data_IF_513939979415
#
_entry.id   IF_513939979415
#
_cell.length_a   1.000
_cell.length_b   1.000
_cell.length_c   1.000
_cell.angle_alpha   90.00
_cell.angle_beta   90.00
_cell.angle_gamma   90.00
#
_symmetry.space_group_name_H-M   'P 1'
#
loop_
_entity.id
_entity.type
_entity.pdbx_description
1 polymer ?
#
# COMPACT_ATOMS: atom_id res chain seq x y z
N UNK A 1 -3.44 82.74 23.54
CA UNK A 1 -4.14 83.83 22.85
C UNK A 1 -4.13 82.92 21.31
N UNK A 2 -5.67 82.53 20.80
CA UNK A 2 -5.75 81.93 19.82
C UNK A 2 -6.35 80.13 19.77
N UNK A 3 -7.35 80.06 20.00
CA UNK A 3 -7.75 78.30 19.57
C UNK A 3 -7.55 78.23 18.35
N UNK A 4 -7.55 77.28 17.81
CA UNK A 4 -8.45 76.53 16.56
C UNK A 4 -8.50 75.51 16.51
N UNK A 5 -10.07 75.14 16.73
CA UNK A 5 -10.71 74.29 16.56
C UNK A 5 -9.98 73.30 15.48
N UNK A 6 -9.62 72.05 15.12
CA UNK A 6 -10.01 71.13 13.83
C UNK A 6 -11.02 69.89 14.34
N UNK A 7 -11.48 70.14 13.32
CA UNK A 7 -12.68 68.94 13.24
C UNK A 7 -12.16 67.55 12.87
N UNK A 8 -12.15 66.52 13.65
CA UNK A 8 -11.96 65.46 12.95
C UNK A 8 -12.81 64.60 12.35
N UNK A 9 -12.99 64.18 11.24
CA UNK A 9 -13.85 63.41 10.15
C UNK A 9 -13.48 62.29 10.40
N UNK A 10 -14.56 61.64 10.81
CA UNK A 10 -14.53 59.85 11.30
C UNK A 10 -14.83 59.08 9.83
N UNK A 11 -13.92 58.62 8.93
CA UNK A 11 -14.61 58.00 8.42
C UNK A 11 -14.66 56.18 8.84
N UNK A 12 -15.85 55.76 8.59
CA UNK A 12 -16.24 54.55 8.97
C UNK A 12 -15.41 53.67 7.50
N UNK A 13 -14.81 53.37 7.50
CA UNK A 13 -14.43 52.29 6.90
C UNK A 13 -15.22 50.70 7.05
N UNK A 14 -15.83 50.19 6.47
CA UNK A 14 -16.83 49.40 6.85
C UNK A 14 -15.62 47.79 6.34
N UNK A 15 -15.74 47.38 7.17
CA UNK A 15 -14.55 45.95 7.51
C UNK A 15 -15.54 45.20 6.25
N UNK A 16 -15.71 45.01 5.41
CA UNK A 16 -16.36 43.87 4.62
C UNK A 16 -15.98 42.49 5.28
N UNK A 17 -16.23 42.25 6.36
CA UNK A 17 -15.44 40.34 6.63
C UNK A 17 -16.13 39.55 5.68
N UNK A 18 -15.13 39.91 4.54
CA UNK A 18 -15.06 38.37 3.59
C UNK A 18 -15.09 37.07 4.67
N UNK A 19 -16.13 36.80 4.48
CA UNK A 19 -16.19 35.18 4.98
C UNK A 19 -15.22 34.14 3.76
N UNK A 20 -14.15 33.93 4.37
CA UNK A 20 -13.60 33.31 3.08
C UNK A 20 -14.13 31.62 4.02
N UNK A 21 -15.25 31.51 2.69
CA UNK A 21 -16.00 29.88 2.31
C UNK A 21 -14.74 29.36 2.32
N UNK A 22 -14.24 28.60 3.06
CA UNK A 22 -13.55 27.44 3.49
C UNK A 22 -14.44 26.61 2.71
N UNK A 23 -15.00 26.03 1.01
CA UNK A 23 -15.01 24.97 0.96
C UNK A 23 -14.08 23.78 1.45
N UNK A 24 -14.63 23.50 2.89
CA UNK A 24 -13.82 22.06 3.08
C UNK A 24 -14.77 21.60 2.24
N UNK A 25 -14.07 20.59 0.99
CA UNK A 25 -14.99 19.76 0.86
C UNK A 25 -14.83 18.51 1.11
N UNK A 26 -16.12 17.84 1.07
CA UNK A 26 -16.61 16.93 1.63
C UNK A 26 -15.62 15.64 1.85
N UNK A 27 -15.99 15.01 3.49
CA UNK A 27 -15.49 13.65 3.79
C UNK A 27 -15.12 12.79 2.82
N UNK A 28 -14.48 11.93 2.49
CA UNK A 28 -14.44 10.92 1.35
C UNK A 28 -15.48 9.65 1.93
N UNK A 29 -14.61 9.07 3.58
CA UNK A 29 -14.49 8.26 3.82
C UNK A 29 -15.44 8.49 5.29
N UNK A 30 -15.75 7.22 5.76
CA UNK A 30 -16.21 7.23 7.38
C UNK A 30 -15.55 5.64 8.33
N UNK A 31 -15.31 5.76 9.15
CA UNK A 31 -15.60 4.33 9.57
C UNK A 31 -16.74 3.78 10.05
N UNK A 32 -16.69 2.70 9.37
CA UNK A 32 -17.92 1.58 9.43
C UNK A 32 -17.52 0.95 10.93
N UNK A 33 -16.48 0.52 10.51
CA UNK A 33 -16.57 -1.28 11.76
C UNK A 33 -14.83 -1.45 12.20
N UNK A 34 -14.43 -1.71 13.06
CA UNK A 34 -13.55 -2.50 13.48
C UNK A 34 -13.22 -4.13 13.61
N UNK A 35 -12.48 -4.57 13.33
CA UNK A 35 -12.96 -6.40 13.64
C UNK A 35 -11.35 -5.93 13.88
N UNK A 36 -11.74 -7.11 15.48
CA UNK A 36 -10.54 -7.98 15.74
C UNK A 36 -9.81 -9.13 14.96
N UNK A 37 -8.41 -9.05 14.80
CA UNK A 37 -7.84 -10.20 14.30
C UNK A 37 -6.69 -10.75 15.04
N UNK A 38 -5.12 -11.67 14.85
CA UNK A 38 -4.14 -11.80 15.49
C UNK A 38 -3.68 -10.85 16.27
N UNK A 39 -2.43 -11.03 16.92
CA UNK A 39 -1.73 -9.77 17.24
C UNK A 39 -0.66 -9.04 16.48
N UNK A 40 -0.57 -7.94 16.46
CA UNK A 40 0.45 -7.31 16.12
C UNK A 40 0.20 -7.53 14.61
N UNK A 41 -1.02 -6.88 13.39
CA UNK A 41 -1.52 -6.92 12.53
C UNK A 41 -0.23 -6.36 11.41
N UNK A 42 0.55 -6.60 10.42
CA UNK A 42 1.37 -6.07 9.57
C UNK A 42 1.50 -6.07 7.86
N UNK A 43 0.56 -6.83 7.55
CA UNK A 43 -0.23 -6.95 5.85
C UNK A 43 -1.45 -7.18 6.16
N UNK A 44 -2.21 -6.22 5.31
CA UNK A 44 -3.91 -6.66 4.32
C UNK A 44 -3.72 -6.61 3.19
N UNK A 45 -4.14 -7.87 2.36
CA UNK A 45 -4.52 -8.09 1.24
C UNK A 45 -5.65 -8.24 1.00
N UNK A 46 -6.29 -8.40 -0.05
CA UNK A 46 -7.73 -7.87 -0.45
C UNK A 46 -7.73 -9.31 -1.79
N UNK A 47 -8.93 -10.39 -1.93
CA UNK A 47 -9.02 -10.89 -3.00
C UNK A 47 -10.45 -12.04 -2.71
N UNK A 48 -10.95 -12.84 -3.53
CA UNK A 48 -12.05 -13.53 -3.81
C UNK A 48 -11.70 -15.00 -3.51
N UNK A 49 -11.70 -15.19 -2.25
CA UNK A 49 -10.85 -16.23 -1.97
C UNK A 49 -12.05 -17.65 -2.11
N UNK A 50 -12.93 -17.41 -1.93
CA UNK A 50 -14.32 -18.28 -2.47
C UNK A 50 -14.85 -18.14 -3.58
N UNK A 51 -14.85 -17.84 -4.56
CA UNK A 51 -15.36 -17.37 -5.59
C UNK A 51 -16.65 -17.25 -5.87
N UNK A 52 -17.30 -16.30 -4.82
CA UNK A 52 -18.60 -15.74 -4.96
C UNK A 52 -18.65 -14.02 -5.07
N UNK A 53 -17.44 -13.61 -5.54
CA UNK A 53 -16.82 -12.04 -6.24
C UNK A 53 -17.30 -11.02 -5.41
N UNK A 54 -17.72 -11.27 -3.64
CA UNK A 54 -17.28 -10.65 -2.88
C UNK A 54 -15.42 -10.29 -2.40
N UNK A 55 -15.28 -9.43 -1.87
CA UNK A 55 -13.45 -9.11 -1.85
C UNK A 55 -13.83 -9.65 -0.55
N UNK A 56 -13.01 -10.80 0.06
CA UNK A 56 -12.00 -11.14 1.26
C UNK A 56 -10.68 -10.59 1.52
N UNK A 57 -10.71 -10.55 2.81
CA UNK A 57 -9.42 -9.76 3.37
C UNK A 57 -8.25 -11.25 4.06
N UNK A 58 -7.33 -11.11 4.07
CA UNK A 58 -5.93 -11.78 4.80
C UNK A 58 -5.36 -10.61 5.24
N UNK A 59 -4.73 -11.15 6.81
CA UNK A 59 -4.16 -10.35 7.58
C UNK A 59 -2.89 -11.17 7.45
N UNK A 60 -1.38 -10.86 8.04
CA UNK A 60 -0.55 -11.33 8.60
C UNK A 60 -0.35 -10.38 10.50
N UNK A 61 -0.31 -11.80 11.05
CA UNK A 61 -0.63 -11.10 12.61
C UNK A 61 0.98 -11.76 13.37
N UNK A 62 1.97 -10.56 12.96
CA UNK A 62 3.41 -11.12 13.51
C UNK A 62 3.91 -11.72 15.01
N UNK A 63 2.45 -10.84 15.82
CA UNK A 63 2.91 -11.29 17.29
C UNK A 63 1.92 -12.43 17.52
N UNK A 64 1.37 -12.84 16.78
CA UNK A 64 0.26 -14.43 17.42
C UNK A 64 0.60 -15.57 16.46
N UNK A 65 1.96 -15.69 15.38
CA UNK A 65 1.97 -16.78 14.26
C UNK A 65 0.96 -16.87 13.78
N UNK A 66 0.41 -16.16 13.03
CA UNK A 66 -0.91 -16.61 12.29
C UNK A 66 -1.23 -15.47 11.35
N UNK A 67 -2.48 -16.43 10.59
CA UNK A 67 -2.92 -15.41 9.40
C UNK A 67 -4.20 -15.34 9.92
N UNK A 68 -4.88 -14.16 9.81
CA UNK A 68 -6.43 -14.10 9.63
C UNK A 68 -7.51 -13.97 8.60
N UNK A 69 -7.76 -15.01 8.44
CA UNK A 69 -8.80 -14.84 6.62
C UNK A 69 -10.50 -14.69 7.29
N UNK A 70 -10.72 -13.69 6.48
CA UNK A 70 -11.91 -12.69 7.16
C UNK A 70 -12.79 -12.91 5.30
N UNK A 71 -13.75 -13.65 5.31
CA UNK A 71 -14.93 -14.14 4.45
C UNK A 71 -15.67 -12.52 4.59
N UNK A 72 -15.70 -11.83 2.99
CA UNK A 72 -16.43 -11.17 3.14
C UNK A 72 -17.87 -11.81 2.64
N UNK A 73 -19.07 -10.59 2.91
CA UNK A 73 -20.50 -10.60 2.45
C UNK A 73 -21.45 -9.50 2.40
N UNK A 74 -20.53 -8.60 1.86
CA UNK A 74 -20.71 -7.65 1.17
C UNK A 74 -21.11 -6.05 1.73
N UNK A 75 -21.16 -5.09 1.31
CA UNK A 75 -21.32 -4.01 2.15
C UNK A 75 -20.40 -3.94 3.20
N UNK A 76 -19.24 -4.18 3.26
CA UNK A 76 -18.28 -3.96 4.13
C UNK A 76 -18.34 -5.08 5.35
N UNK A 77 -19.31 -6.00 4.99
CA UNK A 77 -19.53 -7.06 6.12
C UNK A 77 -18.50 -8.25 6.34
N UNK A 78 -18.02 -8.73 6.73
CA UNK A 78 -17.41 -9.99 6.92
C UNK A 78 -18.10 -10.87 8.02
N UNK A 79 -17.97 -12.53 7.87
CA UNK A 79 -17.78 -13.39 8.82
C UNK A 79 -17.05 -13.18 9.44
N UNK A 80 -17.37 -14.10 10.84
CA UNK A 80 -15.93 -14.01 11.94
C UNK A 80 -14.79 -14.67 11.21
N UNK A 81 -13.90 -13.99 11.93
CA UNK A 81 -12.02 -14.14 11.44
C UNK A 81 -11.86 -15.89 11.27
N UNK A 82 -11.39 -16.11 10.56
CA UNK A 82 -10.88 -17.68 10.25
C UNK A 82 -9.00 -17.43 10.86
N UNK A 83 -8.52 -17.97 11.34
CA UNK A 83 -7.19 -17.85 12.44
C UNK A 83 -6.31 -19.07 11.46
N UNK A 84 -5.80 -18.81 10.51
CA UNK A 84 -4.35 -19.89 10.33
C UNK A 84 -3.15 -19.81 11.45
N UNK A 85 -2.81 -21.17 11.54
CA UNK A 85 -1.36 -20.89 12.27
C UNK A 85 -0.38 -20.97 11.11
N UNK A 86 0.78 -20.15 11.42
CA UNK A 86 1.61 -20.03 10.84
C UNK A 86 3.10 -20.67 11.27
N UNK A 87 4.04 -20.89 10.84
CA UNK A 87 5.25 -20.59 11.27
C UNK A 87 5.42 -19.47 11.76
N UNK A 88 6.78 -18.73 13.08
CA UNK A 88 7.17 -18.03 13.27
C UNK A 88 7.31 -16.52 12.34
N UNK A 89 6.40 -15.59 12.87
CA UNK A 89 6.39 -13.96 12.41
C UNK A 89 6.32 -13.82 11.11
N UNK A 90 4.81 -13.96 10.34
CA UNK A 90 4.70 -13.97 8.98
C UNK A 90 4.38 -12.56 8.98
N UNK A 91 5.46 -11.70 7.75
CA UNK A 91 5.02 -10.50 7.68
C UNK A 91 4.54 -10.00 6.44
N UNK A 92 4.37 -10.56 5.27
CA UNK A 92 4.08 -10.29 4.10
C UNK A 92 3.56 -11.19 3.50
N UNK A 93 2.16 -11.14 3.10
CA UNK A 93 1.56 -11.87 2.51
C UNK A 93 0.66 -11.64 0.77
N UNK A 94 1.21 -12.32 -0.27
CA UNK A 94 0.53 -12.07 -1.28
C UNK A 94 -0.42 -13.05 -1.68
N UNK A 95 -1.32 -13.01 -3.04
CA UNK A 95 -2.43 -13.76 -3.50
C UNK A 95 -2.13 -13.82 -5.01
N UNK A 96 -2.52 -15.03 -5.26
CA UNK A 96 -2.44 -15.26 -6.55
C UNK A 96 -2.61 -16.74 -6.75
N UNK A 97 -3.13 -17.46 -8.08
CA UNK A 97 -3.24 -18.68 -8.73
C UNK A 97 -1.64 -19.36 -8.21
N UNK A 98 -0.80 -20.02 -7.90
CA UNK A 98 0.31 -20.56 -8.08
C UNK A 98 -0.01 -21.92 -8.35
N UNK A 99 -1.02 -22.84 -8.54
CA UNK A 99 -0.97 -23.93 -9.08
C UNK A 99 -1.81 -24.27 -10.26
N UNK A 100 -2.26 -22.97 -10.86
CA UNK A 100 -3.22 -23.09 -11.99
C UNK A 100 -4.50 -24.07 -11.69
N UNK A 101 -4.92 -23.79 -10.94
CA UNK A 101 -6.03 -24.23 -10.36
C UNK A 101 -7.39 -23.52 -10.30
N UNK A 102 -7.14 -21.96 -10.83
CA UNK A 102 -8.29 -21.08 -10.66
C UNK A 102 -8.87 -20.92 -9.57
N UNK A 103 -7.53 -20.94 -8.43
CA UNK A 103 -8.41 -20.33 -7.26
C UNK A 103 -6.91 -19.86 -6.36
N UNK A 104 -7.59 -18.61 -5.59
CA UNK A 104 -6.19 -17.93 -4.88
C UNK A 104 -5.77 -18.54 -3.92
N UNK A 105 -4.06 -18.75 -4.39
CA UNK A 105 -3.49 -19.35 -3.25
C UNK A 105 -2.67 -17.98 -2.22
N UNK A 106 -1.48 -18.48 -1.03
CA UNK A 106 -1.22 -17.86 -0.77
C UNK A 106 0.66 -17.67 -0.37
N UNK A 107 1.62 -16.91 -0.47
CA UNK A 107 2.78 -16.57 -0.75
C UNK A 107 2.83 -16.34 0.60
N UNK A 108 3.91 -16.42 1.90
CA UNK A 108 3.79 -15.46 3.08
C UNK A 108 5.05 -15.72 3.33
N UNK A 109 5.61 -14.14 3.17
CA UNK A 109 6.89 -13.92 3.64
C UNK A 109 7.34 -14.52 5.64
N UNK A 110 7.74 -15.41 6.25
CA UNK A 110 8.27 -15.50 7.61
C UNK A 110 9.20 -15.37 7.90
N UNK A 111 9.21 -14.34 8.51
CA UNK A 111 10.82 -13.64 9.27
C UNK A 111 11.70 -14.22 10.13
N UNK A 112 10.29 -15.00 10.93
CA UNK A 112 11.12 -15.78 12.50
C UNK A 112 11.79 -17.07 11.99
N UNK A 113 11.09 -17.69 10.97
CA UNK A 113 11.81 -18.75 10.14
C UNK A 113 13.11 -18.78 8.74
N UNK A 114 12.84 -17.57 8.56
CA UNK A 114 13.23 -17.29 7.08
C UNK A 114 12.67 -18.22 6.19
N UNK A 115 11.37 -18.15 6.10
CA UNK A 115 11.18 -18.81 4.57
C UNK A 115 10.05 -18.09 4.28
N UNK A 116 9.94 -18.86 2.75
CA UNK A 116 8.51 -17.95 2.16
C UNK A 116 7.57 -19.94 1.94
N UNK A 117 6.57 -19.29 2.85
CA UNK A 117 5.63 -20.85 2.82
C UNK A 117 3.84 -20.67 1.29
N UNK A 118 4.06 -21.61 1.03
CA UNK A 118 3.16 -21.53 0.00
C UNK A 118 1.65 -21.94 0.97
N UNK A 119 1.00 -21.39 0.91
CA UNK A 119 -0.75 -22.56 0.94
C UNK A 119 -1.78 -22.46 -0.11
N UNK A 120 -2.00 -23.47 -0.27
CA UNK A 120 -2.78 -23.54 -1.53
C UNK A 120 -4.58 -23.56 -0.96
N UNK A 121 -5.18 -22.54 -1.71
CA UNK A 121 -6.74 -22.43 -1.14
C UNK A 121 -7.27 -23.65 -1.70
N UNK A 122 -8.64 -24.03 -1.82
CA UNK A 122 -9.30 -25.05 -2.34
C UNK A 122 -10.40 -24.36 -2.85
N UNK A 123 -10.74 -23.05 -2.90
CA UNK A 123 -11.35 -21.91 -3.56
C UNK A 123 -12.81 -21.84 -2.52
N UNK A 124 -12.69 -22.31 -1.21
CA UNK A 124 -13.97 -21.85 -0.07
C UNK A 124 -13.18 -20.99 1.00
N UNK A 125 -11.99 -20.14 0.68
CA UNK A 125 -11.69 -19.45 2.11
C UNK A 125 -10.63 -20.38 3.10
N UNK A 126 -10.33 -21.74 2.58
CA UNK A 126 -9.48 -22.70 3.39
C UNK A 126 -8.53 -22.86 2.57
N UNK A 127 -7.62 -22.81 3.83
CA UNK A 127 -5.97 -23.01 2.74
C UNK A 127 -5.19 -24.23 3.26
N UNK A 128 -4.77 -25.17 2.75
CA UNK A 128 -4.01 -26.36 2.66
C UNK A 128 -2.49 -25.68 2.69
N UNK A 129 -1.25 -26.41 3.77
CA UNK A 129 -0.12 -25.78 3.62
C UNK A 129 0.90 -26.70 2.54
N UNK A 130 1.53 -25.91 1.72
CA UNK A 130 2.25 -26.23 0.75
C UNK A 130 3.79 -26.27 1.00
N UNK A 131 4.87 -26.25 -0.21
CA UNK A 131 5.74 -26.34 0.34
C UNK A 131 6.82 -24.76 0.89
N UNK A 132 7.53 -24.86 1.25
CA UNK A 132 8.24 -23.68 1.73
C UNK A 132 9.69 -23.52 1.36
N UNK A 133 10.12 -22.37 1.31
CA UNK A 133 11.26 -22.35 0.42
C UNK A 133 12.23 -21.56 1.07
N UNK A 134 14.01 -21.47 1.63
CA UNK A 134 14.40 -20.59 2.44
C UNK A 134 14.75 -19.41 1.75
N UNK A 135 14.75 -18.36 2.66
CA UNK A 135 15.14 -17.52 2.24
C UNK A 135 16.34 -16.29 2.55
N UNK A 136 17.03 -17.76 3.00
CA UNK A 136 18.50 -16.77 3.65
C UNK A 136 18.25 -15.47 5.15
N UNK A 137 17.91 -14.96 4.88
CA UNK A 137 17.30 -14.07 6.74
C UNK A 137 15.97 -13.36 6.23
N UNK A 138 15.10 -13.22 7.20
CA UNK A 138 14.03 -12.35 7.57
C UNK A 138 13.70 -11.63 6.38
N UNK A 139 13.21 -12.57 5.62
CA UNK A 139 11.85 -11.73 4.36
C UNK A 139 11.36 -10.63 4.93
N UNK A 140 10.90 -9.83 4.58
CA UNK A 140 9.94 -8.93 4.76
C UNK A 140 8.95 -8.17 3.74
N UNK A 141 9.23 -8.45 2.80
CA UNK A 141 7.79 -8.06 1.52
C UNK A 141 8.22 -9.57 0.22
N UNK A 142 7.31 -9.63 -0.02
CA UNK A 142 6.78 -10.45 -1.29
C UNK A 142 6.09 -9.94 -2.37
N UNK A 143 6.58 -10.09 -3.82
CA UNK A 143 5.71 -9.55 -4.71
C UNK A 143 5.72 -10.82 -6.08
N UNK A 144 4.63 -10.78 -6.81
CA UNK A 144 4.69 -11.88 -7.39
C UNK A 144 4.69 -11.14 -9.16
N UNK A 145 5.22 -12.33 -10.39
CA UNK A 145 5.18 -11.69 -11.78
C UNK A 145 5.78 -12.54 -12.63
N UNK A 146 5.87 -12.80 -13.48
CA UNK A 146 6.10 -13.98 -14.67
C UNK A 146 7.61 -13.32 -14.51
N UNK A 147 9.05 -13.53 -15.07
CA UNK A 147 10.14 -13.05 -14.79
C UNK A 147 11.05 -13.66 -15.94
N UNK A 148 10.45 -15.03 -16.14
CA UNK A 148 11.31 -15.46 -17.30
C UNK A 148 10.22 -15.59 -18.29
N UNK A 149 9.38 -15.28 -18.59
CA UNK A 149 8.36 -15.19 -19.33
C UNK A 149 7.32 -16.82 -19.88
N UNK A 150 7.39 -17.23 -19.20
CA UNK A 150 6.84 -18.90 -19.24
C UNK A 150 5.34 -18.91 -19.14
N UNK A 151 4.82 -17.69 -17.99
CA UNK A 151 3.34 -17.58 -18.03
C UNK A 151 2.55 -17.84 -16.66
N UNK A 152 4.13 -18.58 -16.23
CA UNK A 152 3.80 -18.74 -14.62
C UNK A 152 4.24 -17.72 -13.36
N UNK A 153 3.70 -17.68 -12.50
CA UNK A 153 3.92 -16.75 -11.41
C UNK A 153 4.95 -17.23 -10.58
N UNK A 154 5.98 -16.39 -10.53
CA UNK A 154 7.23 -16.11 -9.95
C UNK A 154 7.14 -14.93 -8.78
N UNK A 155 7.90 -15.40 -7.96
CA UNK A 155 7.94 -14.50 -6.45
C UNK A 155 9.44 -13.87 -6.78
N UNK A 156 9.23 -12.52 -6.46
CA UNK A 156 10.24 -11.66 -5.82
C UNK A 156 10.60 -11.43 -4.25
N UNK A 157 11.44 -11.48 -3.46
CA UNK A 157 11.59 -11.26 -2.22
C UNK A 157 12.28 -10.52 -1.73
N UNK A 158 12.14 -9.25 -0.46
CA UNK A 158 13.24 -8.42 -0.09
C UNK A 158 13.39 -9.00 1.08
N UNK A 159 14.52 -9.28 1.37
CA UNK A 159 15.50 -9.60 2.65
C UNK A 159 16.03 -8.98 3.44
N UNK A 160 15.79 -8.59 4.99
CA UNK A 160 16.48 -7.55 5.73
C UNK A 160 18.03 -7.60 5.82
N UNK A 161 18.83 -8.48 5.18
CA UNK A 161 20.26 -8.73 4.85
C UNK A 161 20.50 -8.16 3.35
N UNK A 162 20.10 -7.31 3.12
CA UNK A 162 20.49 -6.87 1.93
C UNK A 162 20.43 -7.24 0.62
N UNK A 163 19.55 -8.69 1.08
CA UNK A 163 19.31 -9.43 -0.55
C UNK A 163 17.59 -9.37 -1.31
N UNK A 164 18.05 -9.86 -2.33
CA UNK A 164 16.79 -10.08 -3.24
C UNK A 164 16.48 -11.71 -3.56
N UNK A 165 15.85 -12.02 -3.35
CA UNK A 165 15.61 -13.54 -2.91
C UNK A 165 14.40 -13.65 -4.57
N UNK A 166 14.77 -14.59 -5.98
CA UNK A 166 13.95 -15.01 -6.77
C UNK A 166 13.60 -16.41 -6.70
N UNK A 167 12.75 -16.52 -6.77
CA UNK A 167 11.63 -18.02 -6.81
C UNK A 167 11.18 -17.94 -8.23
N UNK A 168 11.58 -18.94 -9.37
CA UNK A 168 11.09 -19.46 -10.32
C UNK A 168 9.36 -20.40 -10.36
N UNK A 169 8.19 -20.07 -10.55
CA UNK A 169 7.23 -20.73 -10.32
C UNK A 169 7.20 -22.22 -11.31
N UNK A 170 6.79 -23.30 -10.71
CA UNK A 170 6.38 -24.01 -12.12
C UNK A 170 4.95 -24.41 -12.14
N UNK A 171 4.27 -23.96 -11.82
CA UNK A 171 2.35 -23.84 -12.42
C UNK A 171 1.83 -24.86 -11.59
N UNK A 172 2.62 -25.43 -10.03
CA UNK A 172 2.15 -26.97 -10.00
C UNK A 172 1.85 -26.50 -8.24
N UNK A 173 2.13 -24.84 -8.25
CA UNK A 173 2.41 -24.48 -6.55
C UNK A 173 3.92 -24.39 -5.81
N UNK A 174 4.74 -25.41 -6.74
CA UNK A 174 5.95 -25.25 -6.62
C UNK A 174 7.22 -24.48 -7.05
N UNK A 175 7.96 -23.75 -6.38
CA UNK A 175 9.35 -22.95 -6.65
C UNK A 175 10.52 -23.78 -6.50
N UNK A 176 11.32 -22.85 -7.71
CA UNK A 176 12.61 -23.28 -8.04
C UNK A 176 13.60 -21.96 -7.77
N UNK A 177 14.47 -21.84 -6.80
CA UNK A 177 15.61 -20.16 -6.37
C UNK A 177 16.03 -20.79 -7.60
N UNK A 178 15.98 -19.52 -8.21
CA UNK A 178 16.88 -18.96 -9.21
C UNK A 178 18.06 -17.89 -9.19
N UNK A 179 18.10 -17.00 -8.36
CA UNK A 179 19.13 -16.28 -7.90
C UNK A 179 19.13 -15.47 -6.50
N UNK A 180 19.93 -14.77 -5.86
CA UNK A 180 19.88 -13.98 -4.80
C UNK A 180 21.08 -12.79 -5.42
N UNK A 181 20.39 -11.68 -5.24
CA UNK A 181 20.92 -10.38 -5.23
C UNK A 181 21.15 -9.87 -4.28
N UNK A 182 22.66 -9.29 -4.25
CA UNK A 182 22.96 -8.70 -3.32
C UNK A 182 23.22 -7.19 -3.27
N UNK A 183 22.67 -6.53 -2.92
CA UNK A 183 22.87 -4.98 -2.83
C UNK A 183 22.20 -4.11 -1.83
N UNK A 184 22.70 -3.02 -1.48
CA UNK A 184 22.13 -2.16 -0.69
C UNK A 184 22.17 -2.27 0.92
N UNK A 185 21.58 -1.77 1.31
CA UNK A 185 21.11 -1.28 2.58
C UNK A 185 20.06 -1.39 3.43
N UNK A 186 19.53 -2.98 3.76
CA UNK A 186 18.08 -2.85 4.55
C UNK A 186 16.93 -2.98 3.47
N UNK A 187 16.68 -4.02 2.55
CA UNK A 187 15.50 -3.54 1.83
C UNK A 187 13.91 -3.67 2.44
N UNK A 188 12.59 -3.05 2.40
CA UNK A 188 11.63 -2.94 2.87
C UNK A 188 10.68 -2.93 2.39
N UNK A 189 10.56 -2.77 1.27
CA UNK A 189 9.51 -3.35 0.08
C UNK A 189 9.79 -3.43 -1.49
N UNK A 190 9.45 -4.21 -1.78
CA UNK A 190 9.53 -4.70 -3.15
C UNK A 190 7.98 -5.03 -4.15
N UNK A 191 7.93 -4.33 -5.38
CA UNK A 191 6.83 -4.49 -6.28
C UNK A 191 7.51 -4.66 -7.62
N UNK A 192 6.43 -5.12 -8.38
CA UNK A 192 6.45 -5.12 -9.71
C UNK A 192 5.95 -4.57 -10.77
N UNK A 193 6.79 -4.20 -11.52
CA UNK A 193 6.08 -3.73 -13.11
C UNK A 193 6.84 -3.43 -14.04
N UNK A 194 6.13 -3.62 -15.20
CA UNK A 194 7.13 -2.95 -16.65
C UNK A 194 7.58 -1.33 -16.59
N UNK A 195 8.60 -0.78 -16.33
CA UNK A 195 8.70 0.66 -15.78
C UNK A 195 9.54 1.15 -16.94
N UNK A 196 10.12 -0.14 -18.20
CA UNK A 196 10.54 0.39 -18.60
C UNK A 196 10.02 -0.02 -20.52
N UNK A 197 8.69 -0.47 -20.14
CA UNK A 197 7.30 -0.60 -21.45
C UNK A 197 8.27 -1.18 -22.62
N UNK A 198 9.53 -2.43 -21.94
CA UNK A 198 9.38 -3.72 -22.81
C UNK A 198 8.81 -5.10 -22.42
N UNK A 199 7.85 -5.21 -21.52
CA UNK A 199 6.58 -6.25 -21.60
C UNK A 199 7.91 -7.49 -20.70
N UNK A 200 8.62 -7.03 -20.14
CA UNK A 200 9.25 -7.82 -19.18
C UNK A 200 9.19 -6.57 -17.70
N UNK A 201 8.51 -7.62 -16.61
CA UNK A 201 8.59 -7.51 -15.38
C UNK A 201 9.97 -7.17 -14.76
N UNK A 202 9.87 -5.97 -14.16
CA UNK A 202 10.96 -4.91 -13.62
C UNK A 202 10.75 -4.75 -11.82
N UNK A 203 11.95 -5.09 -11.04
CA UNK A 203 12.06 -5.14 -9.73
C UNK A 203 11.92 -3.50 -9.12
N UNK A 204 11.05 -2.71 -8.85
CA UNK A 204 11.42 -1.65 -7.86
C UNK A 204 11.25 -1.90 -6.38
N UNK A 205 12.12 -1.83 -5.79
CA UNK A 205 12.88 -2.05 -4.16
C UNK A 205 13.12 -0.89 -3.57
N UNK A 206 12.52 -0.54 -2.32
CA UNK A 206 13.10 0.47 -1.03
C UNK A 206 14.15 -0.18 -0.15
N UNK A 207 15.22 0.73 0.17
CA UNK A 207 16.03 0.57 1.16
C UNK A 207 15.92 1.83 1.89
N UNK A 208 15.29 0.79 3.82
CA UNK A 208 15.23 1.92 4.62
C UNK A 208 16.12 2.14 5.02
N UNK A 209 17.62 1.72 5.18
CA UNK A 209 18.85 1.47 6.25
C UNK A 209 18.79 2.74 6.51
N UNK A 210 19.74 2.87 7.31
CA UNK A 210 20.73 4.28 8.01
C UNK A 210 21.30 5.08 7.25
N UNK A 211 22.03 4.29 6.51
CA UNK A 211 23.34 4.82 5.63
C UNK A 211 22.62 4.96 4.09
N UNK A 212 21.83 4.52 3.12
CA UNK A 212 21.15 4.37 2.31
C UNK A 212 19.46 5.00 2.37
N UNK A 213 19.26 5.96 1.82
CA UNK A 213 17.98 6.49 1.96
C UNK A 213 17.49 6.17 0.09
N UNK A 214 17.23 5.47 -0.18
CA UNK A 214 17.25 5.31 -1.91
C UNK A 214 15.84 4.12 -2.18
N UNK A 215 15.33 4.59 -3.34
CA UNK A 215 14.27 2.89 -4.15
C UNK A 215 15.52 3.02 -5.47
N UNK A 216 15.65 1.83 -5.81
CA UNK A 216 16.29 0.56 -6.59
C UNK A 216 15.42 0.26 -7.48
N UNK A 217 15.90 0.76 -8.57
CA UNK A 217 15.03 -0.05 -9.87
C UNK A 217 16.05 -1.33 -10.94
N UNK A 218 15.60 -2.68 -10.70
CA UNK A 218 16.44 -3.67 -11.46
C UNK A 218 15.22 -4.06 -12.76
N UNK A 219 16.15 -3.58 -13.86
CA UNK A 219 15.40 -4.32 -15.33
C UNK A 219 15.49 -5.38 -15.25
N UNK A 220 13.99 -6.17 -16.28
CA UNK A 220 14.24 -7.71 -15.97
C UNK A 220 15.53 -7.81 -17.30
N UNK A 221 15.34 -9.37 -17.60
CA UNK A 221 16.10 -9.85 -18.75
C UNK A 221 14.98 -10.76 -19.14
N UNK A 222 14.11 -11.16 -19.01
CA UNK A 222 13.09 -12.27 -18.94
C UNK A 222 13.16 -13.17 -19.06
N UNK A 223 14.53 -13.53 -18.13
CA UNK A 223 14.89 -15.23 -18.49
C UNK A 223 14.70 -15.57 -16.54
N UNK A 224 13.80 -14.28 -15.84
CA UNK A 224 13.88 -14.53 -14.24
C UNK A 224 15.67 -13.94 -13.75
N UNK A 225 16.05 -13.08 -14.87
CA UNK A 225 17.34 -12.35 -13.84
C UNK A 225 17.08 -11.08 -14.78
N UNK A 226 17.94 -10.58 -14.01
CA UNK A 226 18.09 -8.61 -13.68
C UNK A 226 19.39 -8.16 -13.71
N UNK A 227 19.34 -7.08 -14.62
CA UNK A 227 20.58 -6.06 -14.85
C UNK A 227 20.75 -5.72 -13.63
N UNK A 228 22.37 -4.60 -13.55
CA UNK A 228 22.60 -4.13 -12.64
C UNK A 228 21.97 -2.98 -12.15
N UNK A 229 21.32 -2.79 -11.13
CA UNK A 229 20.33 -1.62 -10.56
C UNK A 229 20.69 -0.27 -10.48
N UNK A 230 19.65 0.54 -11.01
CA UNK A 230 20.13 2.00 -10.74
C UNK A 230 19.01 1.90 -9.38
N UNK A 231 20.12 3.30 -8.88
CA UNK A 231 19.70 4.10 -7.17
C UNK A 231 18.97 5.40 -7.47
N UNK A 232 17.73 5.75 -7.27
CA UNK A 232 17.50 6.86 -6.90
C UNK A 232 17.13 7.60 -5.45
N UNK A 233 18.26 8.79 -5.02
CA UNK A 233 17.83 9.15 -3.40
C UNK A 233 16.63 9.68 -3.55
N UNK A 234 16.11 9.05 -2.13
CA UNK A 234 14.62 8.92 -1.28
C UNK A 234 14.67 10.10 -0.32
N UNK A 235 13.72 10.90 -0.15
CA UNK A 235 13.55 10.95 1.68
C UNK A 235 14.55 9.64 2.50
N UNK A 236 14.43 10.41 4.04
CA UNK A 236 14.86 8.82 5.08
C UNK A 236 14.10 8.51 5.37
N UNK A 237 14.96 6.92 5.78
CA UNK A 237 13.85 6.01 5.86
C UNK A 237 12.29 5.41 5.36
N UNK A 238 13.13 4.89 3.66
CA UNK A 238 11.61 4.76 2.86
C UNK A 238 11.13 3.28 2.92
N UNK A 239 9.95 3.34 3.54
CA UNK A 239 9.58 1.91 3.50
C UNK A 239 8.56 1.32 3.12
N UNK A 240 8.30 2.07 1.88
CA UNK A 240 7.28 1.73 0.91
C UNK A 240 7.09 1.97 -0.26
N UNK A 241 7.20 1.32 -1.44
CA UNK A 241 6.67 2.00 -3.02
C UNK A 241 5.70 1.73 -4.01
N UNK A 242 4.80 2.93 -4.34
CA UNK A 242 4.14 2.17 -5.16
C UNK A 242 4.46 2.67 -6.54
N UNK A 243 4.40 1.57 -7.69
CA UNK A 243 4.17 2.10 -9.30
C UNK A 243 2.87 2.31 -10.11
N UNK A 244 2.57 3.30 -10.51
CA UNK A 244 1.68 3.80 -11.41
C UNK A 244 1.54 4.63 -11.97
N UNK A 245 1.22 5.11 -13.04
CA UNK A 245 0.78 6.79 -14.20
C UNK A 245 0.13 8.26 -13.10
N UNK A 246 0.66 8.55 -12.59
CA UNK A 246 -0.09 9.63 -11.71
C UNK A 246 0.03 11.03 -12.29
N UNK A 247 0.91 11.25 -13.46
CA UNK A 247 0.55 12.70 -14.37
C UNK A 247 -0.05 12.26 -15.50
N UNK A 248 -0.42 11.30 -16.03
CA UNK A 248 -1.34 10.53 -16.98
C UNK A 248 -0.74 11.19 -18.71
N UNK A 249 0.64 10.69 -17.96
CA UNK A 249 1.75 10.79 -19.18
C UNK A 249 2.01 9.40 -20.13
N UNK A 250 1.67 8.32 -19.40
CA UNK A 250 1.65 6.65 -19.82
C UNK A 250 2.50 5.95 -19.58
N UNK A 251 3.45 6.40 -18.60
CA UNK A 251 4.79 6.21 -18.12
C UNK A 251 4.39 6.05 -16.73
N UNK A 252 4.87 4.81 -16.24
CA UNK A 252 4.70 4.63 -14.88
C UNK A 252 5.58 5.48 -13.66
N UNK A 253 5.06 5.97 -12.69
CA UNK A 253 5.79 6.77 -12.11
C UNK A 253 6.09 5.95 -10.75
N UNK A 254 6.94 6.47 -9.55
CA UNK A 254 7.20 5.85 -8.38
C UNK A 254 6.80 7.06 -6.88
N UNK A 255 6.00 5.98 -6.31
CA UNK A 255 5.13 6.97 -5.43
C UNK A 255 5.79 6.29 -4.10
N UNK A 256 6.86 6.54 -3.30
CA UNK A 256 7.61 6.05 -2.30
C UNK A 256 7.26 7.00 -0.62
N UNK A 257 7.28 6.51 0.15
CA UNK A 257 6.35 6.50 1.53
C UNK A 257 7.98 7.13 2.05
N UNK A 258 8.52 7.91 3.16
CA UNK A 258 9.48 8.08 4.05
C UNK A 258 8.61 7.88 5.54
N UNK A 259 8.96 7.50 5.81
CA UNK A 259 9.01 7.27 7.50
C UNK A 259 9.61 8.11 8.50
N UNK A 260 10.30 9.05 8.34
CA UNK A 260 11.55 9.68 9.03
C UNK A 260 10.78 11.13 8.58
N UNK A 261 10.79 11.24 7.82
CA UNK A 261 10.32 12.64 7.13
C UNK A 261 9.11 13.09 7.07
N UNK A 262 8.06 12.19 7.58
CA UNK A 262 6.72 12.41 7.53
C UNK A 262 6.05 12.99 6.35
N UNK A 263 6.93 12.44 4.97
CA UNK A 263 6.62 12.56 3.66
C UNK A 263 6.87 11.44 2.69
N UNK A 264 5.84 11.68 1.15
CA UNK A 264 5.79 10.70 0.42
C UNK A 264 6.69 11.42 -0.81
N UNK A 265 7.60 10.88 -1.49
CA UNK A 265 8.15 11.21 -2.62
C UNK A 265 7.53 10.52 -4.21
N UNK A 266 7.66 12.15 -5.13
CA UNK A 266 6.60 11.46 -6.12
C UNK A 266 8.09 11.69 -7.60
N UNK A 267 8.25 10.65 -7.89
CA UNK A 267 9.63 9.86 -8.75
C UNK A 267 8.60 10.17 -10.27
N UNK A 268 9.00 11.22 -11.57
CA UNK A 268 7.99 10.90 -12.57
C UNK A 268 9.03 9.65 -13.69
N UNK A 269 8.10 9.23 -14.16
CA UNK A 269 8.60 7.86 -15.06
C UNK A 269 9.05 8.61 -16.54
N UNK A 270 9.92 8.05 -17.45
CA UNK A 270 10.13 8.46 -18.34
C UNK A 270 9.79 7.17 -19.77
N UNK A 271 9.06 6.27 -19.17
CA UNK A 271 9.36 5.36 -20.07
C UNK A 271 10.15 4.37 -20.65
N UNK A 272 11.39 4.74 -20.10
CA UNK A 272 12.71 3.73 -20.54
C UNK A 272 13.20 3.50 -19.17
N UNK A 273 12.71 3.20 -18.07
CA UNK A 273 13.39 2.82 -16.81
C UNK A 273 14.17 3.59 -15.62
N UNK A 274 14.32 5.01 -16.61
CA UNK A 274 14.58 5.72 -15.78
C UNK A 274 13.70 7.27 -15.59
N UNK A 275 14.08 7.66 -14.07
CA UNK A 275 12.84 8.68 -13.34
C UNK A 275 13.48 9.93 -13.17
N UNK A 276 12.56 10.88 -12.72
CA UNK A 276 13.33 12.10 -12.47
C UNK A 276 13.75 12.46 -11.10
N UNK A 277 14.10 13.50 -10.60
CA UNK A 277 14.49 13.37 -8.81
C UNK A 277 13.11 13.60 -8.51
N UNK A 278 12.79 12.79 -6.84
CA UNK A 278 11.64 13.11 -6.36
C UNK A 278 11.07 14.13 -6.00
N UNK A 279 10.03 14.32 -5.92
CA UNK A 279 9.01 15.94 -5.59
C UNK A 279 8.52 15.57 -4.32
N UNK A 280 8.82 15.93 -2.91
CA UNK A 280 7.95 15.45 -1.74
C UNK A 280 6.84 16.25 -1.58
N UNK A 281 5.64 15.28 -1.02
CA UNK A 281 4.46 15.95 -0.39
C UNK A 281 4.15 15.86 1.16
N UNK A 282 4.16 16.36 2.07
CA UNK A 282 3.45 15.84 3.30
C UNK A 282 2.16 15.25 3.96
N UNK A 283 2.75 14.37 4.40
CA UNK A 283 1.85 13.28 4.95
C UNK A 283 1.59 13.58 6.67
N UNK A 284 0.51 12.60 7.22
CA UNK A 284 1.20 12.67 8.84
C UNK A 284 2.03 12.14 9.40
N UNK A 285 2.26 11.85 10.75
CA UNK A 285 3.52 11.18 11.54
C UNK A 285 3.91 9.78 10.91
N UNK A 286 4.65 9.87 10.45
CA UNK A 286 5.26 8.03 10.59
C UNK A 286 4.29 7.39 9.52
N UNK A 287 4.59 8.07 8.22
CA UNK A 287 3.94 7.12 7.09
C UNK A 287 4.55 6.00 7.06
N UNK A 288 4.24 4.74 6.48
CA UNK A 288 4.65 3.51 6.44
C UNK A 288 4.09 2.63 5.15
N UNK A 289 3.02 3.00 4.44
CA UNK A 289 2.24 2.08 3.45
C UNK A 289 1.37 3.06 2.82
N UNK A 290 1.01 3.22 1.47
CA UNK A 290 -0.26 3.76 0.85
C UNK A 290 -0.64 2.66 -0.26
N UNK A 291 -1.79 3.42 -0.74
CA UNK A 291 -2.92 2.62 -1.63
C UNK A 291 -3.20 3.52 -2.46
N UNK A 292 -2.97 3.32 -3.49
CA UNK A 292 -3.81 4.66 -4.94
C UNK A 292 -5.18 4.45 -5.08
N UNK A 293 -6.45 4.59 -5.23
CA UNK A 293 -7.29 4.68 -6.61
C UNK A 293 -7.83 5.91 -6.81
N UNK A 294 -8.74 5.79 -7.96
CA UNK A 294 -9.75 7.25 -7.72
C UNK A 294 -10.71 7.53 -6.63
N UNK A 295 -10.74 8.17 -5.29
CA UNK A 295 -11.23 7.72 -3.98
C UNK A 295 -12.25 8.86 -4.07
N UNK A 296 -12.38 9.77 -5.23
CA UNK A 296 -13.48 11.15 -5.16
C UNK A 296 -14.38 10.75 -6.70
N UNK A 297 -13.76 9.91 -7.55
CA UNK A 297 -14.65 10.06 -8.44
C UNK A 297 -14.25 10.67 -9.80
N UNK A 298 -13.12 11.77 -9.64
CA UNK A 298 -12.78 12.68 -10.33
C UNK A 298 -12.61 11.76 -11.62
N UNK A 299 -11.57 10.45 -11.35
CA UNK A 299 -11.00 10.20 -12.68
C UNK A 299 -9.42 10.48 -12.65
N UNK A 300 -8.80 11.43 -11.70
CA UNK A 300 -7.53 10.92 -11.22
C UNK A 300 -7.14 10.21 -9.73
N UNK A 301 -6.50 9.67 -10.30
CA UNK A 301 -5.51 8.94 -8.81
C UNK A 301 -5.00 9.96 -7.36
N UNK A 302 -5.34 9.27 -6.72
CA UNK A 302 -5.40 10.00 -5.28
C UNK A 302 -4.79 9.09 -4.21
N UNK A 303 -4.32 9.34 -3.21
CA UNK A 303 -3.52 8.61 -2.34
C UNK A 303 -4.28 8.47 -0.86
N UNK A 304 -4.14 7.35 -0.20
CA UNK A 304 -4.37 6.97 0.78
C UNK A 304 -2.93 6.73 2.02
N UNK A 305 -2.60 7.12 2.90
CA UNK A 305 -1.37 6.88 3.49
C UNK A 305 -1.75 6.26 5.02
N UNK A 306 -1.36 5.44 5.31
CA UNK A 306 -1.16 4.72 6.47
C UNK A 306 -0.23 5.67 7.18
N UNK A 307 -0.77 5.83 8.81
CA UNK A 307 0.12 6.96 9.36
C UNK A 307 0.73 6.13 10.92
N UNK A 308 1.60 5.70 11.21
CA UNK A 308 1.39 4.49 12.38
C UNK A 308 1.82 5.29 13.68
N UNK A 309 2.41 6.81 13.15
CA UNK A 309 2.50 7.35 14.72
C UNK A 309 1.79 9.04 14.45
N UNK A 310 0.73 9.12 14.21
CA UNK A 310 -0.54 9.61 14.44
C UNK A 310 -1.53 8.91 14.35
N UNK A 311 -1.37 7.17 13.81
CA UNK A 311 -2.65 6.77 13.91
C UNK A 311 -4.03 7.37 13.59
N UNK A 312 -3.73 7.55 12.32
CA UNK A 312 -4.65 8.12 11.29
C UNK A 312 -4.10 7.45 9.59
N UNK A 313 -5.23 7.95 8.99
CA UNK A 313 -4.81 7.53 7.40
C UNK A 313 -5.01 8.91 7.20
N UNK A 314 -4.01 9.68 5.82
CA UNK A 314 -4.30 10.70 4.77
C UNK A 314 -4.44 10.34 3.91
N UNK A 315 -5.71 11.55 3.55
CA UNK A 315 -5.96 11.06 2.11
C UNK A 315 -5.70 12.46 1.04
N UNK A 316 -4.18 12.33 0.36
CA UNK A 316 -4.40 13.00 -0.72
C UNK A 316 -5.19 13.32 -1.97
N UNK A 317 -5.77 14.34 -2.71
CA UNK A 317 -6.50 14.16 -3.47
C UNK A 317 -5.95 15.22 -4.57
N UNK A 318 -5.80 13.76 -5.92
CA UNK A 318 -4.68 13.86 -6.95
C UNK A 318 -5.09 15.15 -8.02
N UNK A 319 -4.49 15.84 -8.78
CA UNK A 319 -4.37 17.02 -9.38
C UNK A 319 -4.48 16.52 -11.02
N UNK A 320 -4.39 15.49 -11.00
CA UNK A 320 -4.17 14.46 -12.56
C UNK A 320 -2.32 15.02 -13.09
N UNK A 321 -1.84 15.86 -12.46
CA UNK A 321 -0.39 16.15 -13.02
C UNK A 321 0.76 15.46 -12.36
N UNK A 322 0.36 14.39 -11.03
CA UNK A 322 1.38 14.15 -10.40
C UNK A 322 1.39 14.85 -8.89
N UNK A 323 0.82 15.85 -9.21
CA UNK A 323 0.51 16.54 -7.44
C UNK A 323 -0.91 16.52 -6.66
N UNK A 324 -0.74 17.06 -5.77
CA UNK A 324 -1.32 16.54 -4.76
C UNK A 324 -2.57 17.95 -4.09
N UNK A 325 -3.63 17.96 -3.76
CA UNK A 325 -3.98 19.03 -2.98
C UNK A 325 -3.77 19.03 -1.43
N UNK A 326 -3.12 19.97 -0.86
CA UNK A 326 -2.56 20.06 0.54
C UNK A 326 -3.32 21.07 1.57
N UNK A 327 -3.94 20.92 2.48
CA UNK A 327 -3.32 19.71 3.61
C UNK A 327 -4.44 18.77 3.07
N UNK A 328 -3.75 17.17 3.01
CA UNK A 328 -4.34 15.97 3.38
C UNK A 328 -5.52 15.72 4.54
N UNK A 329 -6.44 14.98 4.10
CA UNK A 329 -7.59 14.94 5.04
C UNK A 329 -7.20 13.45 5.62
N UNK A 330 -7.57 13.94 7.15
CA UNK A 330 -7.01 12.89 7.81
C UNK A 330 -8.59 11.55 8.47
N UNK A 331 -8.52 10.50 8.39
CA UNK A 331 -9.11 9.71 8.97
C UNK A 331 -8.72 9.01 10.35
N UNK A 332 -8.80 8.87 11.42
CA UNK A 332 -8.83 7.93 12.73
C UNK A 332 -8.86 6.36 12.25
N UNK A 333 -7.41 5.85 12.35
CA UNK A 333 -7.24 4.38 12.49
C UNK A 333 -8.06 3.26 13.99
N UNK A 334 -7.38 2.66 13.33
CA UNK A 334 -6.77 1.90 15.79
C UNK A 334 -5.51 2.16 15.83
N UNK A 335 -5.12 2.15 16.46
CA UNK A 335 -3.33 2.62 17.20
C UNK A 335 -2.36 1.65 16.14
N UNK A 336 -1.57 2.61 15.27
CA UNK A 336 -0.11 2.40 14.76
C UNK A 336 -0.74 0.93 13.58
N UNK A 337 -1.53 1.74 12.54
CA UNK A 337 -1.96 1.26 11.06
C UNK A 337 -0.51 1.55 10.32
N UNK A 338 -0.36 -0.55 9.85
CA UNK A 338 0.89 -0.73 9.31
C UNK A 338 0.56 -1.30 7.70
N UNK A 339 -0.46 -1.33 7.53
CA UNK A 339 -0.78 -1.59 6.25
C UNK A 339 -2.22 -0.77 5.65
N UNK A 340 -1.93 -0.51 4.47
CA UNK A 340 -3.57 0.07 3.99
C UNK A 340 -4.33 -0.96 2.46
N UNK A 341 -5.07 -1.23 2.40
CA UNK A 341 -5.47 -1.60 1.13
C UNK A 341 -6.88 -0.98 0.49
N UNK A 342 -7.14 -0.65 -0.72
CA UNK A 342 -8.18 -0.24 -1.21
C UNK A 342 -9.12 -1.59 -1.57
N UNK A 343 -10.65 -1.22 -1.65
CA UNK A 343 -11.36 -2.41 -1.70
C UNK A 343 -13.03 -1.89 -2.46
N UNK A 344 -13.33 -2.62 -3.17
CA UNK A 344 -14.90 -2.45 -3.66
C UNK A 344 -15.73 -3.29 -3.02
N UNK A 345 -16.57 -2.92 -1.81
CA UNK A 345 -17.38 -4.04 -0.71
C UNK A 345 -18.83 -3.95 -1.69
N UNK A 346 -18.97 -2.82 -2.35
CA UNK A 346 -20.36 -3.16 -3.25
C UNK A 346 -20.28 -3.56 -4.49
N UNK A 347 -20.70 -4.00 -5.88
CA UNK A 347 -20.58 -4.05 -7.06
C UNK A 347 -21.40 -3.04 -7.28
N UNK A 348 -22.22 -2.07 -6.95
CA UNK A 348 -23.00 -1.23 -7.19
C UNK A 348 -22.48 0.15 -7.41
N UNK A 349 -21.20 0.57 -6.24
CA UNK A 349 -20.48 1.65 -5.87
C UNK A 349 -19.21 1.26 -6.67
N UNK A 350 -18.95 1.83 -7.49
CA UNK A 350 -17.36 1.68 -8.07
C UNK A 350 -16.48 2.32 -7.22
N UNK A 351 -16.73 3.44 -6.20
CA UNK A 351 -15.72 3.74 -5.44
C UNK A 351 -15.47 3.30 -4.19
N UNK A 352 -13.84 2.50 -3.95
CA UNK A 352 -13.40 1.80 -2.79
C UNK A 352 -13.36 2.43 -2.00
N UNK A 353 -13.22 1.27 -0.93
CA UNK A 353 -13.28 1.88 0.37
C UNK A 353 -12.24 1.41 1.00
N UNK A 354 -11.75 1.89 2.23
CA UNK A 354 -10.03 1.41 2.64
C UNK A 354 -10.12 0.60 3.78
N UNK A 355 -9.43 -0.56 4.00
CA UNK A 355 -9.21 -1.37 4.82
C UNK A 355 -7.80 -0.76 5.67
N UNK A 356 -7.66 -0.48 7.10
CA UNK A 356 -5.89 -0.59 7.92
C UNK A 356 -5.83 -2.23 8.17
N UNK A 357 -4.67 -2.55 8.56
CA UNK A 357 -4.40 -3.09 9.43
C UNK A 357 -3.60 -2.53 10.72
N UNK A 358 -3.98 -2.57 11.88
CA UNK A 358 -3.71 -1.58 13.05
C UNK A 358 -3.09 -2.35 14.03
N UNK A 359 -1.81 -2.47 13.95
CA UNK A 359 -0.74 -3.13 14.32
C UNK A 359 -0.77 -3.43 15.92
N UNK A 360 -0.91 -2.04 16.76
CA UNK A 360 -0.98 -1.90 18.18
C UNK A 360 -2.19 -2.44 18.36
N UNK A 361 -3.51 -2.28 18.09
CA UNK A 361 -4.56 -2.60 18.23
C UNK A 361 -4.88 -3.95 18.43
N UNK A 362 -4.15 -4.49 17.51
CA UNK A 362 -4.54 -5.76 16.87
C UNK A 362 -6.23 -6.36 16.36
N UNK A 363 -6.32 -4.90 15.54
CA UNK A 363 -7.45 -4.76 14.92
C UNK A 363 -7.51 -4.51 13.42
N UNK A 364 -8.38 -4.81 12.26
CA UNK A 364 -8.45 -3.48 11.50
C UNK A 364 -9.65 -2.67 11.02
N UNK A 365 -9.52 -1.58 10.47
CA UNK A 365 -10.45 -0.79 10.30
C UNK A 365 -11.12 -0.77 8.98
N UNK A 366 -12.70 -0.55 8.69
CA UNK A 366 -12.86 -0.52 7.65
C UNK A 366 -13.48 0.66 7.78
N UNK A 367 -13.50 1.24 6.26
CA UNK A 367 -13.82 2.45 5.61
C UNK A 367 -14.83 2.10 4.59
N UNK A 368 -15.89 3.05 4.25
CA UNK A 368 -16.78 3.10 3.65
C UNK A 368 -16.53 4.74 2.68
N UNK A 369 -16.49 4.25 1.38
CA UNK A 369 -16.99 6.13 0.63
C UNK A 369 -18.04 6.57 1.32
N UNK A 370 -18.33 7.83 1.92
CA UNK A 370 -19.66 8.40 1.98
C UNK A 370 -20.32 8.83 0.60
N UNK A 371 -21.44 8.57 0.59
CA UNK A 371 -22.13 9.02 -1.06
C UNK A 371 -22.44 10.40 -0.56
N UNK A 372 -21.87 11.44 -1.36
CA UNK A 372 -21.44 12.91 -2.06
C UNK A 372 -22.91 13.48 -1.78
N UNK A 373 -23.90 12.56 -2.31
CA UNK A 373 -25.31 13.35 -2.16
C UNK A 373 -25.84 13.03 -1.21
N UNK A 374 -25.41 12.28 0.26
CA UNK A 374 -26.26 11.72 1.21
C UNK A 374 -25.23 12.83 2.58
N UNK A 375 -26.49 14.33 2.73
CA UNK A 375 -25.95 15.58 3.81
C UNK A 375 -26.23 14.43 5.38
N UNK A 376 -27.09 12.99 4.98
CA UNK A 376 -27.57 12.11 6.49
C UNK A 376 -25.99 11.17 6.90
N UNK A 377 -26.16 12.26 8.03
CA UNK A 377 -25.14 12.04 9.13
C UNK A 377 -26.32 10.50 9.89
N UNK A 378 -25.58 8.96 10.36
CA UNK A 378 -26.74 8.00 10.60
C UNK A 378 -26.31 8.71 12.14
N UNK A 379 -27.82 8.79 12.16
CA UNK A 379 -28.28 9.00 13.45
C UNK A 379 -27.50 7.85 14.66
N UNK A 380 -26.76 7.72 15.34
CA UNK A 380 -26.84 6.51 16.61
C UNK A 380 -28.00 6.63 17.23
#
# INVERSE_FOLDING_TARGET
MFLRLSACFLLLAGAGCTRSDSHQAPDLFYLYKTIEVGKNPTSVVTGDLNGDRIADLVTTNIGSDSLSVLIGIGDGNFRDPVTIRMPEQPRAVVLHDFNEDGKLDMAVATAGNNRVTILLGDGTGQFTRGDSYPAVRSPVSVAVGDFNRDSKADLAVALRNDKLLVLLGRGDGSFLQKAVYEYGDTPTSVVVADVNEDSVPDLVVTHGGKMSSSVVVFLGNGDGTFRPPVAYKTGHSPLNVSVLDLNGDRHLDLLVVNGERDDISVFFGKGDGTFTQGVPFGANAGPIATVTQDFDGDGKTDIAVANNLSSDLSVLLGKGDGTFWQPPRSYRTGAAPFAVTAVSFAPQDPRPGLVTANNLANTISIFLAKDPRSNLVPQN
#
